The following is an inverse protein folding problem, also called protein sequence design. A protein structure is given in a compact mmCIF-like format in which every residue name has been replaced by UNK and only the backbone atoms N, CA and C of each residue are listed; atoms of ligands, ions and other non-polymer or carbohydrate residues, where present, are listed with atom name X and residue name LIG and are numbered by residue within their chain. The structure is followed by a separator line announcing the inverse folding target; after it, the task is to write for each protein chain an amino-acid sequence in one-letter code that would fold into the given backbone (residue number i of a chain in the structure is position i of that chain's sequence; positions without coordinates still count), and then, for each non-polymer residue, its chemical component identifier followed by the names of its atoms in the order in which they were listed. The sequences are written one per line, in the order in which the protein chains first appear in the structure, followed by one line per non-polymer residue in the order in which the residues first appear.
data_IF_425096510754
#
_entry.id   IF_425096510754
#
_cell.length_a   1.000
_cell.length_b   1.000
_cell.length_c   1.000
_cell.angle_alpha   90.00
_cell.angle_beta   90.00
_cell.angle_gamma   90.00
#
_symmetry.space_group_name_H-M   'P 1'
#
loop_
_entity.id
_entity.type
_entity.pdbx_description
1 polymer ?
#
# COMPACT_ATOMS: atom_id res chain seq x y z
N UNK A 1 -1.55 1.85 5.82
CA UNK A 1 -0.69 1.04 5.72
C UNK A 1 -0.52 0.47 7.31
N UNK A 2 -0.46 -1.09 7.46
CA UNK A 2 -0.17 -1.80 8.97
C UNK A 2 1.05 -1.95 9.41
N UNK A 3 1.53 -1.51 10.71
CA UNK A 3 2.98 -1.67 11.10
C UNK A 3 3.42 -2.67 11.03
N UNK A 4 3.05 -3.93 11.40
CA UNK A 4 3.78 -5.17 10.89
C UNK A 4 3.93 -5.31 9.32
N UNK A 5 3.05 -4.64 8.66
CA UNK A 5 3.03 -4.36 7.16
C UNK A 5 4.06 -3.90 6.34
N UNK A 6 4.46 -2.71 7.06
CA UNK A 6 5.64 -2.05 7.17
C UNK A 6 7.23 -2.70 7.28
N UNK A 7 7.27 -3.04 8.51
CA UNK A 7 8.00 -4.03 8.83
C UNK A 7 8.27 -5.90 7.95
N UNK A 8 7.18 -6.31 7.36
CA UNK A 8 7.31 -7.60 6.76
C UNK A 8 7.65 -6.90 5.20
N UNK A 9 7.43 -5.51 4.65
CA UNK A 9 8.43 -4.97 3.29
C UNK A 9 9.44 -4.70 3.37
N UNK A 10 9.94 -4.29 4.36
CA UNK A 10 11.07 -3.57 4.67
C UNK A 10 12.03 -4.95 4.92
N UNK A 11 11.65 -5.81 5.66
CA UNK A 11 12.46 -6.87 5.79
C UNK A 11 13.21 -7.86 4.55
N UNK A 12 11.76 -7.79 3.46
CA UNK A 12 12.17 -8.79 2.12
C UNK A 12 13.30 -7.63 1.19
N UNK A 13 12.37 -6.15 1.22
CA UNK A 13 13.61 -5.17 0.58
C UNK A 13 15.24 -5.81 1.00
N UNK A 14 15.34 -5.15 2.64
CA UNK A 14 16.76 -5.74 3.23
C UNK A 14 17.78 -7.15 2.65
N UNK A 15 16.80 -7.99 1.73
CA UNK A 15 17.50 -8.89 2.12
C UNK A 15 17.71 -9.26 -0.08
N UNK A 16 17.24 -7.88 -0.39
CA UNK A 16 17.41 -7.89 -2.09
C UNK A 16 18.89 -6.80 -2.76
N UNK A 17 19.90 -7.33 -3.05
CA UNK A 17 20.78 -6.88 -3.21
C UNK A 17 20.64 -5.22 -4.15
N UNK A 18 21.61 -4.55 -3.35
CA UNK A 18 21.11 -2.82 -4.28
C UNK A 18 21.32 -3.00 -5.69
N UNK A 19 22.01 -3.35 -6.89
CA UNK A 19 21.50 -3.58 -8.16
C UNK A 19 20.21 -4.17 -8.26
N UNK A 20 19.62 -4.68 -8.08
CA UNK A 20 18.53 -5.25 -8.65
C UNK A 20 17.17 -4.99 -7.71
N UNK A 21 17.70 -4.19 -6.85
CA UNK A 21 16.42 -3.36 -5.64
C UNK A 21 16.32 -1.70 -6.33
N UNK A 22 17.56 -0.97 -6.72
CA UNK A 22 17.13 0.38 -7.26
C UNK A 22 17.29 0.72 -8.50
N UNK A 23 17.31 1.49 -9.34
CA UNK A 23 16.18 2.24 -8.47
C UNK A 23 14.71 2.17 -8.17
N UNK A 24 14.09 2.19 -7.07
CA UNK A 24 12.76 1.81 -6.52
C UNK A 24 11.82 2.52 -7.00
N UNK A 25 10.61 2.59 -7.76
CA UNK A 25 9.77 3.27 -7.92
C UNK A 25 8.49 3.25 -6.67
N UNK A 26 8.13 3.91 -5.91
CA UNK A 26 6.99 3.81 -4.69
C UNK A 26 5.81 4.60 -5.64
N UNK A 27 5.03 3.77 -5.87
CA UNK A 27 3.67 4.14 -6.56
C UNK A 27 2.39 4.58 -5.48
N UNK A 28 1.91 5.47 -5.49
CA UNK A 28 0.46 5.97 -4.28
C UNK A 28 1.62 6.12 -3.02
N UNK A 29 2.94 6.66 -3.25
CA UNK A 29 3.74 7.28 -1.68
C UNK A 29 2.93 7.70 -0.58
N UNK A 30 2.15 8.56 -0.57
CA UNK A 30 1.45 9.74 0.25
C UNK A 30 2.68 10.91 0.37
N UNK A 31 2.18 11.22 1.39
CA UNK A 31 3.37 12.82 1.16
C UNK A 31 4.21 12.43 2.70
N UNK A 32 5.39 13.15 2.57
CA UNK A 32 6.35 13.40 3.41
C UNK A 32 6.02 13.08 5.05
N UNK A 33 4.65 13.90 5.18
CA UNK A 33 4.66 14.51 6.46
C UNK A 33 3.30 13.07 7.00
N UNK A 34 2.86 12.24 6.00
CA UNK A 34 2.04 11.04 6.15
C UNK A 34 3.23 10.12 6.59
N UNK A 35 4.36 9.74 6.11
CA UNK A 35 5.31 8.90 6.13
C UNK A 35 5.87 9.04 7.24
N UNK A 36 6.33 10.59 7.78
CA UNK A 36 6.99 10.62 9.02
C UNK A 36 6.43 11.09 10.31
N UNK A 37 5.19 11.53 10.16
CA UNK A 37 4.54 11.93 11.50
C UNK A 37 3.07 11.14 11.70
N UNK A 38 2.28 10.94 10.24
CA UNK A 38 0.55 9.91 10.73
C UNK A 38 1.32 8.40 10.54
N UNK A 39 1.79 8.09 10.10
CA UNK A 39 2.56 6.58 10.06
C UNK A 39 4.07 6.46 9.85
N UNK A 40 4.58 6.55 11.01
CA UNK A 40 6.49 7.40 11.06
C UNK A 40 6.96 5.61 11.16
N UNK A 41 6.44 4.76 10.96
CA UNK A 41 6.76 3.24 11.05
C UNK A 41 7.19 3.21 9.17
N UNK A 42 6.26 3.57 8.49
CA UNK A 42 6.90 3.72 6.91
C UNK A 42 7.94 3.92 6.82
N UNK A 43 7.98 5.35 6.90
CA UNK A 43 9.54 5.57 7.13
C UNK A 43 10.99 4.91 7.84
N UNK A 44 10.33 4.97 9.06
CA UNK A 44 11.30 3.86 9.60
C UNK A 44 12.13 2.28 9.44
N UNK A 45 10.87 2.17 8.54
CA UNK A 45 10.94 0.27 8.27
C UNK A 45 11.33 0.03 6.84
N UNK A 46 10.86 1.11 6.01
CA UNK A 46 11.24 0.83 4.55
C UNK A 46 12.22 2.34 4.04
N UNK A 47 11.69 2.91 4.03
CA UNK A 47 12.77 4.24 3.68
C UNK A 47 13.38 4.56 4.19
N UNK A 48 13.90 4.89 5.55
CA UNK A 48 15.05 4.95 6.17
C UNK A 48 16.01 4.26 5.82
N UNK A 49 16.20 2.74 6.06
CA UNK A 49 16.99 1.91 5.34
C UNK A 49 17.47 1.88 4.06
N UNK A 50 16.33 2.37 3.59
CA UNK A 50 16.41 1.92 1.79
C UNK A 50 18.00 3.26 1.92
N UNK A 51 17.92 4.18 2.31
CA UNK A 51 18.40 5.65 2.10
C UNK A 51 19.79 4.91 2.74
N UNK A 52 19.63 4.67 3.86
CA UNK A 52 21.20 4.17 4.62
C UNK A 52 21.95 3.56 3.72
N UNK A 53 21.46 2.76 2.42
CA UNK A 53 22.15 2.18 1.76
C UNK A 53 22.42 2.80 0.32
N UNK A 54 22.37 3.99 0.52
CA UNK A 54 22.34 4.89 -0.84
C UNK A 54 21.64 4.79 -2.23
N UNK A 55 20.39 3.93 -1.61
CA UNK A 55 19.48 3.88 -2.56
C UNK A 55 18.51 5.03 -3.26
N UNK A 56 18.16 4.77 -4.56
CA UNK A 56 16.94 5.98 -4.96
C UNK A 56 15.70 5.16 -5.12
N UNK A 57 14.96 5.98 -4.64
CA UNK A 57 13.47 5.87 -4.50
C UNK A 57 12.98 7.02 -5.24
N UNK A 58 12.34 6.66 -6.05
CA UNK A 58 11.20 7.92 -6.22
C UNK A 58 9.53 7.57 -6.03
N UNK A 59 9.11 8.52 -4.83
CA UNK A 59 8.10 8.74 -4.54
C UNK A 59 7.18 9.15 -5.50
N UNK A 60 5.72 8.80 -5.96
CA UNK A 60 5.36 9.60 -7.13
C UNK A 60 3.40 8.96 -6.23
N UNK A 61 2.56 10.13 -6.70
CA UNK A 61 1.39 10.49 -6.12
C UNK A 61 0.91 11.43 -6.41
N UNK A 62 -0.46 11.70 -6.27
CA UNK A 62 -1.56 12.62 -7.11
C UNK A 62 -1.25 14.00 -6.43
N UNK A 63 -0.68 13.96 -4.75
CA UNK A 63 -0.72 15.16 -4.08
C UNK A 63 0.86 16.31 -4.57
N UNK A 64 0.07 17.07 -5.01
CA UNK A 64 1.36 18.05 -5.17
C UNK A 64 2.40 18.01 -3.97
N UNK A 65 2.96 17.98 -3.04
CA UNK A 65 2.97 17.88 -1.56
C UNK A 65 4.48 17.88 -1.27
N UNK A 66 5.50 18.46 -0.24
CA UNK A 66 6.35 17.87 -0.11
C UNK A 66 7.01 16.00 0.05
N UNK A 67 7.81 15.37 -0.47
CA UNK A 67 8.37 14.09 -0.73
C UNK A 67 7.58 13.35 -1.67
N UNK A 68 6.89 14.23 -2.57
CA UNK A 68 6.36 13.35 -3.82
C UNK A 68 7.16 13.99 -4.62
N UNK A 69 8.08 13.29 -5.29
CA UNK A 69 9.05 13.32 -6.61
C UNK A 69 8.44 13.52 -7.91
N UNK A 70 7.39 12.72 -7.90
CA UNK A 70 6.84 12.56 -9.42
C UNK A 70 5.14 12.38 -9.39
N UNK A 71 4.30 13.92 -9.96
CA UNK A 71 3.19 14.51 -9.30
C UNK A 71 2.32 13.89 -10.78
N UNK A 72 1.79 13.00 -10.43
CA UNK A 72 0.49 12.56 -11.35
C UNK A 72 -0.45 11.61 -10.92
N UNK A 73 -1.60 11.70 -11.68
CA UNK A 73 -2.83 10.81 -11.52
C UNK A 73 -2.40 9.31 -12.71
N UNK A 74 -2.47 8.24 -12.04
CA UNK A 74 -2.26 6.65 -12.64
C UNK A 74 -3.82 6.46 -13.57
N UNK A 75 -4.62 6.93 -13.02
CA UNK A 75 -6.37 7.07 -13.47
C UNK A 75 -5.73 7.78 -15.38
N UNK A 76 -4.92 8.44 -15.52
CA UNK A 76 -4.67 9.14 -17.07
C UNK A 76 -3.48 8.49 -17.61
N UNK A 77 -4.22 8.08 -18.79
CA UNK A 77 -3.22 6.97 -19.66
C UNK A 77 -2.04 7.75 -20.23
N UNK A 78 -2.12 9.14 -20.39
CA UNK A 78 -0.84 10.15 -20.79
C UNK A 78 0.08 10.06 -19.77
N UNK A 79 -0.45 9.87 -18.60
CA UNK A 79 0.64 10.35 -17.60
C UNK A 79 0.88 8.85 -17.34
N UNK A 80 0.26 7.60 -17.31
CA UNK A 80 1.11 5.85 -17.57
C UNK A 80 2.06 6.28 -18.47
N UNK A 81 2.05 6.46 -19.86
CA UNK A 81 2.82 6.52 -20.60
C UNK A 81 3.90 7.01 -19.90
N UNK A 82 3.89 8.07 -19.67
CA UNK A 82 5.26 8.44 -18.87
C UNK A 82 6.05 7.90 -18.38
N UNK A 83 5.33 7.27 -17.08
CA UNK A 83 5.96 6.58 -16.14
C UNK A 83 6.30 5.47 -16.54
N UNK A 84 5.84 4.52 -17.97
CA UNK A 84 6.20 3.24 -18.27
C UNK A 84 7.62 3.47 -19.08
N UNK A 85 8.15 4.74 -19.45
CA UNK A 85 9.63 4.88 -20.06
C UNK A 85 10.72 5.31 -18.38
N UNK A 86 9.93 5.37 -17.55
CA UNK A 86 11.03 4.89 -16.12
C UNK A 86 11.79 4.12 -16.20
N UNK A 87 13.05 4.55 -15.94
CA UNK A 87 14.44 3.28 -16.04
C UNK A 87 14.47 2.57 -14.51
N UNK A 88 13.88 1.90 -13.86
CA UNK A 88 12.95 1.44 -12.14
C UNK A 88 14.04 0.13 -12.37
N UNK A 89 14.51 -0.50 -11.17
CA UNK A 89 14.52 -2.08 -11.29
C UNK A 89 13.39 -2.56 -10.01
N UNK A 90 12.88 -1.73 -9.39
CA UNK A 90 11.32 -2.65 -8.35
C UNK A 90 10.67 -1.64 -8.43
N UNK A 91 9.73 -1.55 -8.03
CA UNK A 91 8.06 -1.20 -7.55
C UNK A 91 7.59 -1.33 -6.39
N UNK A 92 7.06 -0.35 -5.46
CA UNK A 92 6.25 -0.59 -4.61
C UNK A 92 4.64 -0.54 -4.94
N UNK A 93 4.29 -0.97 -4.25
CA UNK A 93 2.56 -1.02 -4.26
C UNK A 93 2.14 -0.79 -3.29
N UNK A 94 1.91 -0.36 -2.33
CA UNK A 94 1.52 -0.37 -1.00
C UNK A 94 0.25 0.88 -0.58
N UNK A 95 -0.83 -0.55 -0.66
CA UNK A 95 -2.51 0.29 -0.32
C UNK A 95 -2.79 1.31 -1.35
N UNK A 96 -2.45 1.10 -2.68
CA UNK A 96 -2.70 1.48 -3.84
C UNK A 96 -4.08 1.18 -4.36
N UNK A 97 -4.11 -0.35 -4.93
CA UNK A 97 -4.88 -1.42 -5.39
C UNK A 97 -6.41 -0.89 -5.17
N UNK A 98 -6.76 -0.51 -4.15
CA UNK A 98 -8.22 -0.18 -3.71
C UNK A 98 -8.34 1.20 -3.98
N UNK A 99 -7.77 2.00 -3.89
CA UNK A 99 -8.21 3.41 -5.22
C UNK A 99 -8.06 3.47 -6.24
N UNK A 100 -7.76 2.47 -6.72
CA UNK A 100 -7.93 2.61 -8.49
C UNK A 100 -9.25 1.85 -8.92
N UNK A 101 -9.86 2.92 -10.04
CA UNK A 101 -11.16 2.24 -10.40
C UNK A 101 -10.21 1.45 -11.82
N UNK A 102 -9.01 1.69 -12.72
CA UNK A 102 -8.68 1.66 -13.61
C UNK A 102 -7.37 0.57 -12.98
N UNK A 103 -7.51 -0.12 -11.89
CA UNK A 103 -6.25 -1.19 -11.43
C UNK A 103 -5.36 -2.02 -12.72
N UNK A 104 -6.42 -2.83 -13.25
CA UNK A 104 -5.45 -3.45 -14.26
C UNK A 104 -4.52 -3.11 -15.20
N UNK A 105 -4.81 -1.60 -15.79
CA UNK A 105 -4.27 -0.82 -16.62
C UNK A 105 -3.03 -0.42 -16.12
N UNK A 106 -2.87 0.00 -14.40
CA UNK A 106 -2.18 0.07 -13.48
C UNK A 106 -0.87 -1.20 -13.54
N UNK A 107 -1.64 -2.63 -13.50
CA UNK A 107 -0.83 -3.37 -13.35
C UNK A 107 0.10 -3.74 -14.62
N UNK A 108 -0.77 -3.79 -15.28
CA UNK A 108 -0.02 -3.99 -16.74
C UNK A 108 1.30 -2.66 -17.05
N UNK A 109 0.76 -1.32 -17.07
CA UNK A 109 2.22 -0.59 -17.09
C UNK A 109 3.13 -1.06 -15.69
N UNK A 110 2.78 -0.97 -14.73
CA UNK A 110 3.62 -2.09 -13.81
C UNK A 110 4.81 -2.61 -14.28
N UNK A 111 4.00 -4.20 -14.58
CA UNK A 111 4.73 -5.04 -15.44
C UNK A 111 5.52 -5.02 -16.64
N UNK A 112 5.04 -3.82 -17.36
CA UNK A 112 5.78 -3.54 -18.74
C UNK A 112 7.16 -2.98 -18.65
N UNK A 113 6.50 -2.00 -16.95
CA UNK A 113 8.02 -1.16 -16.31
C UNK A 113 9.00 -1.42 -16.01
N UNK A 114 9.19 -2.98 -15.57
CA UNK A 114 9.98 -3.75 -14.47
C UNK A 114 10.72 -4.65 -16.20
N UNK A 115 12.24 -4.73 -15.63
CA UNK A 115 13.03 -5.15 -16.35
C UNK A 115 12.91 -6.92 -16.19
N UNK A 116 13.41 -7.70 -17.01
CA UNK A 116 13.37 -8.88 -16.51
C UNK A 116 14.58 -9.29 -14.93
N UNK A 117 13.59 -9.95 -13.97
CA UNK A 117 14.29 -9.97 -12.83
C UNK A 117 14.34 -8.91 -11.75
N UNK A 118 13.33 -8.10 -12.01
CA UNK A 118 12.69 -6.98 -11.85
C UNK A 118 11.62 -7.19 -10.13
N UNK A 119 11.83 -6.72 -9.22
CA UNK A 119 11.17 -7.19 -8.05
C UNK A 119 9.96 -6.07 -7.69
N UNK A 120 9.09 -6.78 -7.51
CA UNK A 120 7.39 -6.23 -7.37
C UNK A 120 7.08 -6.26 -5.92
N UNK A 121 6.74 -4.83 -5.01
CA UNK A 121 6.40 -5.40 -3.79
C UNK A 121 5.01 -4.59 -3.55
N UNK A 122 4.22 -5.73 -3.52
CA UNK A 122 2.26 -4.99 -3.01
C UNK A 122 1.89 -5.90 -2.02
N UNK A 123 1.14 -4.66 -1.55
CA UNK A 123 0.61 -4.97 -0.32
C UNK A 123 -1.00 -3.93 -0.55
N UNK A 124 -1.80 -4.79 0.61
CA UNK A 124 -3.34 -3.68 0.43
C UNK A 124 -4.05 -4.38 1.82
N UNK A 125 -5.32 -3.69 2.01
CA UNK A 125 -6.04 -4.26 2.77
C UNK A 125 -6.38 -5.41 2.42
N UNK A 126 -6.92 -6.61 3.67
CA UNK A 126 -7.31 -7.65 2.94
C UNK A 126 -9.00 -7.67 4.04
N UNK A 127 -8.97 -7.67 5.06
CA UNK A 127 -9.77 -7.81 6.41
C UNK A 127 -10.08 -6.21 6.79
N UNK A 128 -10.93 -5.16 6.12
CA UNK A 128 -10.53 -3.64 6.20
C UNK A 128 -11.72 -3.40 6.16
N UNK A 129 -12.45 -2.46 7.67
CA UNK A 129 -13.42 -1.56 7.10
C UNK A 129 -12.96 -0.46 5.51
N UNK A 130 -14.50 -0.41 5.36
CA UNK A 130 -14.39 0.79 4.09
C UNK A 130 -13.32 1.93 4.49
N UNK A 131 -12.60 2.25 3.71
CA UNK A 131 -11.79 3.83 4.51
C UNK A 131 -12.69 4.57 3.97
N UNK A 132 -12.97 5.56 4.81
CA UNK A 132 -13.78 7.04 4.43
C UNK A 132 -13.17 7.99 3.78
N UNK A 133 -12.69 7.39 2.63
CA UNK A 133 -11.78 8.23 1.49
C UNK A 133 -13.09 7.98 -0.01
N UNK A 134 -13.65 8.71 -0.31
CA UNK A 134 -14.28 8.47 -1.13
C UNK A 134 -14.40 8.00 -2.29
N UNK A 135 -12.93 7.53 -2.93
CA UNK A 135 -12.89 6.43 -3.93
C UNK A 135 -12.31 5.03 -3.56
N UNK A 136 -12.07 4.59 -2.17
CA UNK A 136 -12.17 3.12 -1.82
C UNK A 136 -13.09 2.41 -2.33
N UNK A 137 -12.42 1.68 -3.77
CA UNK A 137 -13.89 0.79 -4.43
C UNK A 137 -14.02 -0.67 -3.37
N UNK A 138 -12.97 -1.00 -2.31
CA UNK A 138 -13.56 -1.95 -1.64
C UNK A 138 -12.73 -3.16 -2.08
N UNK A 139 -11.48 -3.18 -3.20
CA UNK A 139 -11.28 -4.34 -3.81
C UNK A 139 -10.36 -4.44 -2.37
N UNK A 140 -10.30 -5.66 -2.04
CA UNK A 140 -9.61 -6.55 -1.06
C UNK A 140 -9.23 -7.62 -1.46
N UNK A 141 -8.27 -7.49 -2.53
CA UNK A 141 -7.39 -9.20 -2.93
C UNK A 141 -6.43 -9.92 -2.01
N UNK A 142 -7.40 -11.57 -2.59
CA UNK A 142 -6.16 -12.41 -2.09
C UNK A 142 -4.96 -12.40 -2.22
N UNK A 143 -3.99 -13.36 -2.31
CA UNK A 143 -2.45 -12.74 -2.59
C UNK A 143 -2.48 -13.92 -4.20
N UNK A 144 -3.66 -14.39 -4.46
CA UNK A 144 -3.93 -15.37 -5.90
C UNK A 144 -4.71 -14.25 -7.02
N UNK A 145 -5.50 -13.29 -6.15
CA UNK A 145 -5.95 -12.40 -7.37
C UNK A 145 -4.64 -11.13 -6.99
N UNK A 146 -3.99 -10.57 -6.11
CA UNK A 146 -2.73 -9.70 -6.51
C UNK A 146 -2.14 -10.79 -7.78
N UNK A 147 -1.88 -11.75 -7.52
CA UNK A 147 -0.36 -12.29 -8.66
C UNK A 147 -1.65 -12.26 -9.95
N UNK A 148 -2.63 -12.44 -10.20
CA UNK A 148 -3.19 -12.45 -11.31
C UNK A 148 -3.73 -11.52 -11.76
N UNK A 149 -3.08 -10.59 -11.06
CA UNK A 149 -3.10 -8.76 -12.00
C UNK A 149 -2.06 -8.74 -12.13
N UNK A 150 -0.61 -9.46 -12.01
CA UNK A 150 0.91 -8.92 -12.65
C UNK A 150 1.38 -10.77 -13.51
N UNK A 151 0.41 -10.39 -14.60
CA UNK A 151 1.11 -11.45 -15.56
C UNK A 151 2.16 -11.75 -15.66
N UNK A 152 3.32 -12.78 -16.24
CA UNK A 152 4.63 -12.76 -16.55
C UNK A 152 5.51 -12.19 -15.25
N UNK A 153 5.14 -12.87 -13.81
CA UNK A 153 5.58 -12.79 -12.63
C UNK A 153 5.62 -13.94 -12.11
N UNK A 154 6.37 -14.46 -10.58
CA UNK A 154 6.74 -15.75 -10.20
C UNK A 154 6.77 -14.54 -8.82
N UNK A 155 6.01 -15.30 -8.20
CA UNK A 155 5.58 -15.38 -6.54
C UNK A 155 6.86 -15.75 -5.90
N UNK A 156 7.49 -14.95 -5.09
CA UNK A 156 8.97 -15.39 -4.13
C UNK A 156 8.51 -15.76 -3.14
N UNK A 157 7.66 -14.35 -2.29
CA UNK A 157 7.16 -14.70 -0.82
C UNK A 157 5.35 -13.63 -0.78
N UNK A 158 4.79 -13.99 0.26
CA UNK A 158 3.72 -13.98 0.27
C UNK A 158 2.99 -14.07 1.89
N UNK A 159 2.38 -13.16 2.46
CA UNK A 159 1.51 -13.06 3.67
C UNK A 159 0.28 -12.59 3.82
N UNK A 160 -0.79 -12.91 4.59
CA UNK A 160 -1.48 -12.45 5.18
C UNK A 160 -1.08 -12.05 6.57
N UNK A 161 -1.04 -10.67 6.71
CA UNK A 161 -0.01 -9.89 7.97
C UNK A 161 -1.74 -9.22 8.81
N UNK A 162 -1.23 -10.06 9.85
CA UNK A 162 -2.46 -9.76 10.84
C UNK A 162 -2.30 -8.03 12.04
N UNK A 163 -2.63 -7.42 11.79
CA UNK A 163 -2.55 -6.34 12.36
C UNK A 163 -3.34 -6.44 13.75
N UNK A 164 -3.37 -7.12 14.04
CA UNK A 164 -4.65 -7.31 15.48
C UNK A 164 -6.19 -6.61 15.53
N UNK A 165 -6.96 -6.24 16.21
CA UNK A 165 -8.21 -6.20 16.61
C UNK A 165 -7.79 -4.81 16.59
N UNK A 166 -9.09 -3.55 15.51
CA UNK A 166 -9.45 -2.26 15.65
C UNK A 166 -9.13 -1.44 17.53
N UNK A 167 -9.29 -2.29 18.04
CA UNK A 167 -8.84 -1.81 19.34
C UNK A 167 -7.38 -1.66 19.63
N UNK A 168 -6.64 -2.94 19.22
CA UNK A 168 -5.50 -2.98 19.26
C UNK A 168 -4.20 -1.74 18.71
N UNK A 169 -5.10 -1.69 17.49
CA UNK A 169 -4.41 -1.04 16.36
C UNK A 169 -4.95 0.82 17.14
N UNK A 170 -6.42 1.06 17.66
CA UNK A 170 -6.18 2.48 17.28
C UNK A 170 -6.11 2.39 18.84
N UNK A 171 -5.53 1.78 19.58
CA UNK A 171 -4.90 2.16 21.04
C UNK A 171 -3.04 2.30 20.71
N UNK A 172 -2.82 1.59 19.85
CA UNK A 172 -1.38 1.69 19.41
C UNK A 172 -0.98 3.11 18.56
N UNK A 173 -2.11 3.05 17.38
CA UNK A 173 -1.97 4.61 16.95
C UNK A 173 -2.73 5.92 17.31
N UNK A 174 -3.58 6.05 18.03
CA UNK A 174 -5.04 7.22 18.77
C UNK A 174 -5.12 7.52 19.87
N UNK A 175 -3.72 6.59 20.82
CA UNK A 175 -4.20 6.85 21.90
C UNK A 175 -4.71 6.44 22.96
N UNK A 176 -5.59 5.20 22.35
CA UNK A 176 -7.10 4.40 23.00
C UNK A 176 -8.04 5.40 23.64
N UNK A 177 -8.42 6.72 22.86
CA UNK A 177 -9.55 7.73 23.29
C UNK A 177 -10.42 7.22 22.51
N UNK A 178 -10.59 6.28 21.44
CA UNK A 178 -11.70 6.37 20.32
C UNK A 178 -12.43 5.10 20.76
N UNK A 179 -11.94 4.39 21.56
CA UNK A 179 -13.93 3.46 22.08
C UNK A 179 -14.38 3.84 22.70
N UNK A 180 -14.53 4.77 23.74
CA UNK A 180 -15.34 5.74 24.59
C UNK A 180 -16.17 6.40 23.54
N UNK A 181 -15.30 7.04 22.50
CA UNK A 181 -16.19 8.28 21.64
C UNK A 181 -16.70 7.38 20.63
N UNK A 182 -16.60 5.73 20.64
CA UNK A 182 -17.77 5.10 19.24
C UNK A 182 -18.64 4.64 19.87
N UNK A 183 -18.72 4.11 21.45
CA UNK A 183 -19.64 3.50 21.97
C UNK A 183 -20.60 4.69 22.85
N UNK A 184 -20.13 6.29 22.49
CA UNK A 184 -20.99 7.04 23.01
C UNK A 184 -21.77 7.49 21.63
N UNK A 185 -21.31 7.22 20.51
CA UNK A 185 -21.38 7.57 18.81
C UNK A 185 -22.35 6.55 18.22
N UNK A 186 -21.98 5.30 19.13
CA UNK A 186 -23.02 4.25 18.70
C UNK A 186 -24.91 4.83 19.50
N UNK A 187 -24.63 5.28 20.56
CA UNK A 187 -25.57 5.39 21.84
C UNK A 187 -26.60 6.85 21.35
N UNK A 188 -25.82 7.39 20.38
CA UNK A 188 -26.63 9.03 19.83
C UNK A 188 -26.64 8.86 18.52
N UNK A 189 -27.71 7.86 18.04
CA UNK A 189 -28.01 7.53 16.60
C UNK A 189 -28.35 8.87 15.55
N UNK A 190 -29.14 9.86 16.42
CA UNK A 190 -29.72 11.03 15.92
C UNK A 190 -29.00 12.24 16.11
N UNK A 191 -28.10 12.11 16.62
CA UNK A 191 -27.11 13.53 16.52
C UNK A 191 -26.22 14.09 15.34
N UNK A 192 -25.82 13.05 14.38
CA UNK A 192 -25.11 12.83 13.02
C UNK A 192 -25.35 11.78 12.41
N UNK A 193 -26.23 11.41 11.76
CA UNK A 193 -26.89 9.52 11.39
C UNK A 193 -25.70 9.54 10.35
N UNK A 194 -24.84 10.49 9.23
CA UNK A 194 -24.27 10.09 8.39
C UNK A 194 -23.12 9.44 8.87
N UNK A 195 -22.17 9.91 10.23
CA UNK A 195 -21.31 10.03 10.80
C UNK A 195 -21.80 8.50 11.74
N UNK A 196 -22.98 8.08 12.09
CA UNK A 196 -23.48 6.96 12.90
C UNK A 196 -23.22 6.01 12.23
N UNK A 197 -23.92 5.70 10.77
CA UNK A 197 -23.80 4.89 9.95
C UNK A 197 -22.44 4.58 9.32
N UNK A 198 -21.48 5.43 9.53
CA UNK A 198 -19.62 5.22 9.61
C UNK A 198 -19.26 4.49 10.38
N UNK A 199 -19.55 4.90 11.49
CA UNK A 199 -19.46 3.97 12.71
C UNK A 199 -20.11 2.74 12.96
N UNK A 200 -21.35 2.34 12.92
CA UNK A 200 -21.84 1.38 12.27
C UNK A 200 -21.53 0.27 11.58
N UNK A 201 -21.14 0.65 10.64
CA UNK A 201 -20.67 0.10 9.43
C UNK A 201 -18.94 -0.41 9.97
N UNK A 202 -18.12 -0.20 10.37
CA UNK A 202 -16.99 0.03 11.12
C UNK A 202 -17.04 -1.35 11.95
N UNK A 203 -18.44 -1.51 13.28
CA UNK A 203 -18.64 -1.96 14.69
C UNK A 203 -18.34 -3.32 14.50
N UNK A 204 -18.55 -4.00 12.63
CA UNK A 204 -17.77 -5.89 13.69
C UNK A 204 -16.69 -5.86 13.55
N UNK A 205 -15.45 -4.54 13.52
CA UNK A 205 -14.22 -4.49 12.77
C UNK A 205 -13.63 -4.32 14.26
N UNK A 206 -14.48 -4.33 15.81
CA UNK A 206 -13.88 -4.12 16.93
C UNK A 206 -13.39 -5.05 17.21
N UNK A 207 -13.94 -6.76 16.87
CA UNK A 207 -13.74 -7.62 17.08
C UNK A 207 -13.55 -8.59 16.10
N UNK A 208 -13.22 -7.76 14.70
CA UNK A 208 -12.38 -9.15 13.79
C UNK A 208 -11.09 -8.21 13.56
N UNK A 209 -10.49 -8.90 13.00
CA UNK A 209 -8.88 -8.65 12.71
C UNK A 209 -8.48 -7.99 11.69
N UNK A 210 -8.00 -6.79 11.34
CA UNK A 210 -7.60 -6.00 10.64
C UNK A 210 -6.36 -7.15 9.84
N UNK A 211 -6.42 -7.36 8.49
CA UNK A 211 -5.63 -7.68 8.10
C UNK A 211 -5.23 -6.98 6.91
N UNK A 212 -3.55 -7.60 6.17
CA UNK A 212 -3.63 -7.21 4.67
C UNK A 212 -2.64 -7.93 4.12
N UNK A 213 -2.75 -7.97 3.26
CA UNK A 213 -2.41 -8.72 2.05
C UNK A 213 -1.45 -8.47 1.76
N UNK A 214 -0.04 -9.15 1.58
CA UNK A 214 1.56 -8.79 1.04
C UNK A 214 1.75 -9.55 0.77
N UNK A 215 2.94 -8.98 -0.94
CA UNK A 215 3.48 -10.40 -1.47
C UNK A 215 4.62 -9.73 -2.61
N UNK A 216 5.34 -10.16 -2.68
CA UNK A 216 7.11 -10.59 -3.38
C UNK A 216 7.02 -10.96 -4.49
N UNK A 217 6.69 -10.58 -5.92
CA UNK A 217 7.16 -10.85 -6.94
C UNK A 217 7.91 -10.36 -7.85
N UNK A 218 8.44 -11.46 -8.64
CA UNK A 218 9.82 -10.93 -9.76
C UNK A 218 9.29 -11.17 -10.83
N UNK A 219 9.55 -10.49 -11.91
CA UNK A 219 9.44 -10.51 -13.65
C UNK A 219 10.58 -11.48 -14.01
N UNK A 220 9.44 -12.55 -14.89
CA UNK A 220 9.93 -13.99 -14.77
C UNK A 220 11.57 -13.26 -16.30
N UNK A 221 11.92 -14.07 -16.61
CA UNK A 221 13.20 -13.84 -17.66
C UNK A 221 12.64 -14.35 -18.90
N UNK A 222 12.49 -13.14 -19.75
CA UNK A 222 11.52 -13.36 -20.42
C UNK A 222 12.81 -14.72 -21.15
N UNK A 223 12.26 -15.79 -21.39
CA UNK A 223 12.63 -16.92 -22.72
C UNK A 223 13.21 -16.37 -23.87
N UNK A 224 14.24 -16.33 -24.30
CA UNK A 224 14.55 -15.86 -25.88
C UNK A 224 14.22 -16.71 -26.49
N UNK A 225 12.80 -16.75 -27.18
CA UNK A 225 12.00 -17.42 -28.18
C UNK A 225 12.62 -16.27 -29.46
#
# INVERSE_FOLDING_TARGET
MLRLEAEWLGERMARIPDNDLFPLLDLGSSTLEYRTQTQPYIERNIFAPLRARGGIVYHLDVKPEPGVDIVGNLEDPAFRARVSRMQVRSVLMSSLLHYLHSYSQVCDMVTSLLPAGGYLFVSGPFSHPHDADPIDTMFRPSIEEIHRCFPGTRMLDSAIIDGGNWRNWDAAERGGRSLERTVLRLLTPFYRPEKWWQVARQSPYIFRHLTATAVVLVKDEQSPF
#
